data_IF_387674548729
#
_entry.id   IF_387674548729
#
_cell.length_a   1.000
_cell.length_b   1.000
_cell.length_c   1.000
_cell.angle_alpha   90.00
_cell.angle_beta   90.00
_cell.angle_gamma   90.00
#
_symmetry.space_group_name_H-M   'P 1'
#
loop_
_entity.id
_entity.type
_entity.pdbx_description
1 polymer ?
#
# COMPACT_ATOMS: atom_id res chain seq x y z
N UNK A 1 -23.93 -17.00 -8.44
CA UNK A 1 -22.85 -17.31 -9.13
C UNK A 1 -21.97 -16.77 -8.40
N UNK A 2 -21.14 -17.52 -7.71
CA UNK A 2 -19.79 -17.24 -6.98
C UNK A 2 -18.90 -17.34 -8.01
N UNK A 3 -18.08 -16.78 -9.12
CA UNK A 3 -17.54 -16.90 -9.98
C UNK A 3 -16.28 -17.37 -9.85
N UNK A 4 -15.38 -18.55 -10.17
CA UNK A 4 -13.98 -19.06 -10.23
C UNK A 4 -13.18 -18.07 -9.94
N UNK A 5 -13.30 -17.04 -11.24
CA UNK A 5 -12.82 -15.67 -11.06
C UNK A 5 -12.82 -14.82 -9.69
N UNK A 6 -13.75 -14.08 -9.38
CA UNK A 6 -13.98 -13.81 -7.70
C UNK A 6 -13.33 -14.76 -7.19
N UNK A 7 -13.00 -15.95 -6.77
CA UNK A 7 -12.70 -16.37 -6.13
C UNK A 7 -10.89 -16.69 -6.15
N UNK A 8 -10.39 -16.69 -7.13
CA UNK A 8 -8.97 -16.42 -7.40
C UNK A 8 -8.97 -15.27 -6.99
N UNK A 9 -9.24 -14.33 -7.38
CA UNK A 9 -8.88 -12.86 -7.19
C UNK A 9 -8.96 -12.25 -5.92
N UNK A 10 -10.36 -13.36 -4.55
CA UNK A 10 -9.79 -13.50 -3.23
C UNK A 10 -8.73 -13.57 -2.39
N UNK A 11 -8.37 -15.09 -3.09
CA UNK A 11 -7.37 -15.54 -2.33
C UNK A 11 -5.97 -14.58 -2.94
N UNK A 12 -5.66 -14.07 -4.65
CA UNK A 12 -4.57 -13.40 -4.83
C UNK A 12 -4.49 -11.77 -3.74
N UNK A 13 -5.80 -11.35 -3.47
CA UNK A 13 -5.85 -10.34 -2.49
C UNK A 13 -5.45 -10.40 -1.50
N UNK A 14 -5.92 -11.44 -0.65
CA UNK A 14 -5.59 -12.22 0.74
C UNK A 14 -3.93 -12.25 0.86
N UNK A 15 -3.59 -13.19 0.00
CA UNK A 15 -1.87 -13.33 0.13
C UNK A 15 -1.23 -11.84 -0.35
N UNK A 16 -1.74 -11.44 -1.25
CA UNK A 16 -0.89 -9.70 -1.46
C UNK A 16 -0.87 -9.11 -0.13
N UNK A 17 -2.28 -8.48 -0.03
CA UNK A 17 -2.49 -7.75 1.39
C UNK A 17 -1.54 -8.36 2.59
N UNK A 18 -1.45 -9.51 2.88
CA UNK A 18 -0.74 -10.54 4.01
C UNK A 18 0.65 -9.53 3.58
N UNK A 19 1.61 -9.92 2.54
CA UNK A 19 2.54 -9.34 2.33
C UNK A 19 2.78 -7.91 2.39
N UNK A 20 1.88 -6.87 1.96
CA UNK A 20 1.43 -5.23 2.43
C UNK A 20 1.60 -5.23 3.81
N UNK A 21 1.09 -5.68 5.05
CA UNK A 21 1.22 -5.96 6.21
C UNK A 21 2.64 -6.24 6.69
N UNK A 22 2.53 -7.43 6.11
CA UNK A 22 4.10 -7.92 7.00
C UNK A 22 5.19 -7.47 6.66
N UNK A 23 5.49 -6.97 5.54
CA UNK A 23 6.69 -6.75 4.94
C UNK A 23 6.85 -4.93 4.91
N UNK A 24 5.67 -4.57 5.47
CA UNK A 24 5.58 -2.77 5.00
C UNK A 24 6.46 -2.28 6.80
N UNK A 25 7.02 -2.03 6.40
CA UNK A 25 7.90 -1.06 7.62
C UNK A 25 7.22 0.23 8.27
N UNK A 26 5.96 0.68 7.52
CA UNK A 26 5.15 1.63 8.10
C UNK A 26 4.58 1.06 8.95
N UNK A 27 4.26 0.22 8.91
CA UNK A 27 3.08 -0.79 9.86
C UNK A 27 3.86 -1.08 11.57
N UNK A 28 5.23 -2.04 10.68
CA UNK A 28 6.30 -1.69 12.23
C UNK A 28 6.72 -0.76 12.99
N UNK A 29 6.76 0.58 12.12
CA UNK A 29 7.00 1.39 13.06
C UNK A 29 5.98 2.02 14.03
N UNK A 30 4.94 2.01 13.52
CA UNK A 30 4.07 1.97 13.65
C UNK A 30 3.11 1.46 15.25
N UNK A 31 3.34 0.14 14.96
CA UNK A 31 3.94 -0.83 16.12
C UNK A 31 4.63 -0.80 17.20
N UNK A 32 5.48 -0.29 17.13
CA UNK A 32 6.90 -0.38 17.76
C UNK A 32 6.39 1.00 18.82
N UNK A 33 5.95 2.10 18.02
CA UNK A 33 5.97 3.72 18.46
C UNK A 33 4.40 3.89 19.41
N UNK A 34 3.90 2.44 18.98
CA UNK A 34 2.69 2.26 20.24
C UNK A 34 2.62 1.64 21.77
N UNK A 35 2.20 2.27 22.70
CA UNK A 35 2.00 1.34 23.92
C UNK A 35 2.05 0.02 23.38
N UNK A 36 2.40 -1.13 24.36
CA UNK A 36 1.88 -2.26 24.20
C UNK A 36 0.05 -2.75 24.36
N UNK A 37 -0.11 -1.82 25.45
CA UNK A 37 -1.79 -2.48 25.41
C UNK A 37 -2.53 -2.01 24.52
N UNK A 38 -1.86 -1.15 23.91
CA UNK A 38 -3.30 -0.40 22.46
C UNK A 38 -3.11 -0.46 21.13
N UNK A 39 -1.60 -1.76 21.12
CA UNK A 39 -1.40 -2.20 19.88
C UNK A 39 -2.22 -2.65 19.12
N UNK A 40 -2.47 -4.08 19.68
CA UNK A 40 -3.55 -5.21 19.19
C UNK A 40 -4.91 -4.37 18.66
N UNK A 41 -5.77 -3.77 20.08
CA UNK A 41 -7.02 -3.22 19.67
C UNK A 41 -6.97 -2.24 18.76
N UNK A 42 -6.33 -1.47 18.48
CA UNK A 42 -5.16 -0.13 17.56
C UNK A 42 -5.40 -0.44 16.03
N UNK A 43 -4.91 -1.95 15.93
CA UNK A 43 -4.72 -2.70 14.55
C UNK A 43 -6.46 -3.07 14.36
N UNK A 44 -6.82 -3.65 14.99
CA UNK A 44 -8.44 -4.47 14.88
C UNK A 44 -9.38 -3.33 14.48
N UNK A 45 -9.36 -1.95 15.50
CA UNK A 45 -10.12 -0.96 15.03
C UNK A 45 -9.81 -0.67 13.83
N UNK A 46 -8.36 -0.28 13.32
CA UNK A 46 -7.94 0.14 12.22
C UNK A 46 -8.06 -0.69 11.57
N UNK A 47 -8.61 -1.94 11.15
CA UNK A 47 -8.60 -2.81 9.95
C UNK A 47 -10.16 -3.29 9.52
N UNK A 48 -11.04 -2.76 10.72
CA UNK A 48 -12.49 -2.66 10.94
C UNK A 48 -13.15 -1.31 10.12
N UNK A 49 -12.15 -0.36 10.80
CA UNK A 49 -12.36 1.01 10.01
C UNK A 49 -12.05 1.00 8.62
N UNK A 50 -11.29 0.25 8.08
CA UNK A 50 -10.92 -0.05 6.31
C UNK A 50 -12.05 -0.55 5.57
N UNK A 51 -12.94 -1.70 6.76
CA UNK A 51 -13.95 -2.10 5.49
C UNK A 51 -15.12 -0.92 5.60
N UNK A 52 -15.33 -0.28 6.22
CA UNK A 52 -16.17 1.52 5.62
C UNK A 52 -15.76 1.81 4.47
N UNK A 53 -14.78 1.95 3.70
CA UNK A 53 -14.32 2.37 2.58
C UNK A 53 -14.66 1.63 1.46
N UNK A 54 -14.19 0.59 1.26
CA UNK A 54 -14.43 -0.23 0.17
C UNK A 54 -16.28 -0.59 0.29
N UNK A 55 -16.77 -0.93 1.21
CA UNK A 55 -18.02 -1.12 1.59
C UNK A 55 -18.75 0.13 1.91
N UNK A 56 -18.37 1.28 2.10
CA UNK A 56 -19.21 2.20 1.83
C UNK A 56 -19.24 3.14 1.14
N UNK A 57 -17.74 3.25 0.08
CA UNK A 57 -17.78 4.11 -0.75
C UNK A 57 -17.51 3.81 -2.32
N UNK A 58 -16.93 2.33 -2.48
CA UNK A 58 -16.50 1.90 -3.55
C UNK A 58 -18.34 1.26 -4.49
N UNK A 59 -18.66 0.24 -3.27
CA UNK A 59 -19.71 -0.16 -3.32
C UNK A 59 -21.08 0.49 -3.74
N UNK A 60 -20.78 2.02 -3.07
CA UNK A 60 -22.20 2.73 -3.12
C UNK A 60 -22.11 3.54 -4.61
N UNK A 61 -20.62 3.99 -4.98
CA UNK A 61 -20.18 4.46 -6.28
C UNK A 61 -20.38 3.87 -6.97
N UNK A 62 -20.04 2.25 -6.98
CA UNK A 62 -20.25 1.59 -8.72
C UNK A 62 -21.50 0.95 -8.31
N UNK A 63 -22.26 0.77 -7.63
CA UNK A 63 -24.01 0.64 -7.51
C UNK A 63 -24.35 1.88 -8.53
N UNK A 64 -23.94 2.91 -7.95
CA UNK A 64 -24.83 4.05 -8.26
C UNK A 64 -24.48 4.47 -9.90
N UNK A 65 -23.06 3.99 -10.60
CA UNK A 65 -22.54 4.11 -11.70
C UNK A 65 -23.83 3.25 -12.67
N UNK A 66 -23.89 1.91 -12.02
CA UNK A 66 -24.89 1.35 -12.86
C UNK A 66 -26.05 1.41 -12.87
N UNK A 67 -27.13 2.14 -11.90
CA UNK A 67 -27.88 2.56 -11.49
C UNK A 67 -28.47 4.15 -12.28
N UNK A 68 -27.47 4.79 -12.66
CA UNK A 68 -27.92 6.07 -13.55
C UNK A 68 -27.30 5.33 -14.82
N UNK A 69 -27.14 3.85 -15.36
CA UNK A 69 -26.71 3.30 -15.90
C UNK A 69 -25.18 4.48 -17.19
N UNK A 70 -24.21 4.40 -16.25
CA UNK A 70 -23.24 5.62 -16.69
C UNK A 70 -22.52 4.83 -18.08
N UNK A 71 -22.37 5.56 -19.07
CA UNK A 71 -21.36 5.07 -20.12
C UNK A 71 -19.98 5.07 -19.56
N UNK A 72 -19.10 4.15 -19.66
CA UNK A 72 -17.73 3.86 -19.56
C UNK A 72 -17.23 3.28 -20.37
N UNK A 73 -15.97 3.56 -20.83
CA UNK A 73 -15.85 3.32 -21.79
C UNK A 73 -14.53 2.01 -21.39
N UNK A 74 -14.30 0.69 -21.71
CA UNK A 74 -12.96 -0.09 -21.45
C UNK A 74 -11.73 -0.11 -20.80
N UNK A 75 -11.43 1.19 -21.42
CA UNK A 75 -10.30 2.23 -21.16
C UNK A 75 -10.48 2.95 -19.43
N UNK A 76 -11.46 3.46 -19.23
CA UNK A 76 -12.31 4.26 -17.94
C UNK A 76 -12.18 3.15 -16.73
N UNK A 77 -12.97 2.09 -17.47
CA UNK A 77 -13.16 1.38 -16.28
C UNK A 77 -11.69 0.36 -16.22
N UNK A 78 -10.81 0.23 -16.81
CA UNK A 78 -9.09 -0.12 -16.05
C UNK A 78 -8.14 0.55 -15.54
N UNK A 79 -8.91 1.97 -15.95
CA UNK A 79 -8.36 2.97 -15.16
C UNK A 79 -8.84 3.41 -13.80
N UNK A 80 -9.53 2.69 -13.47
CA UNK A 80 -10.33 2.94 -11.72
C UNK A 80 -11.02 4.10 -12.19
N UNK A 81 -11.88 4.74 -13.03
CA UNK A 81 -12.29 5.95 -12.97
C UNK A 81 -13.81 5.83 -12.59
N UNK A 82 -14.11 4.98 -12.86
CA UNK A 82 -15.53 4.52 -12.34
C UNK A 82 -16.55 5.61 -11.08
N UNK A 83 -15.54 5.33 -9.92
CA UNK A 83 -16.33 6.18 -8.83
C UNK A 83 -15.82 7.61 -8.72
N UNK A 84 -15.19 8.07 -9.14
CA UNK A 84 -15.20 9.88 -9.64
C UNK A 84 -16.10 9.77 -10.52
N UNK A 85 -15.95 9.56 -11.67
CA UNK A 85 -16.93 9.43 -12.67
C UNK A 85 -18.38 9.45 -12.49
N UNK A 86 -18.91 8.24 -11.61
CA UNK A 86 -20.17 8.19 -10.81
C UNK A 86 -20.32 9.41 -9.85
N UNK A 87 -19.53 10.05 -9.41
CA UNK A 87 -19.47 11.01 -8.38
C UNK A 87 -20.40 12.32 -9.10
N UNK A 88 -19.09 12.44 -9.77
CA UNK A 88 -19.17 13.78 -10.89
C UNK A 88 -20.86 13.93 -11.72
N UNK A 89 -21.27 12.20 -12.30
CA UNK A 89 -22.29 12.84 -12.94
C UNK A 89 -23.50 13.01 -11.94
N UNK A 90 -23.41 12.58 -10.83
CA UNK A 90 -24.44 12.40 -9.84
C UNK A 90 -24.68 14.15 -9.05
N UNK A 91 -23.30 14.56 -8.50
CA UNK A 91 -23.17 15.73 -7.62
C UNK A 91 -22.80 16.85 -8.83
N UNK A 92 -22.67 16.38 -10.00
CA UNK A 92 -22.25 17.67 -10.92
C UNK A 92 -20.63 17.65 -10.53
N UNK A 93 -20.05 19.28 -10.73
CA UNK A 93 -18.60 19.61 -10.34
C UNK A 93 -18.27 19.40 -8.83
N UNK A 94 -19.50 19.57 -7.60
CA UNK A 94 -18.98 19.49 -6.55
C UNK A 94 -18.59 17.52 -6.37
N UNK A 95 -18.89 16.85 -6.91
CA UNK A 95 -18.73 15.42 -6.78
C UNK A 95 -17.58 15.38 -7.43
N UNK A 96 -17.11 15.81 -7.94
CA UNK A 96 -15.59 15.64 -9.13
C UNK A 96 -14.68 16.45 -7.54
N UNK A 97 -14.69 17.41 -7.36
CA UNK A 97 -14.06 17.86 -6.54
C UNK A 97 -13.88 17.54 -5.08
N UNK A 98 -14.62 16.47 -4.48
CA UNK A 98 -14.78 15.89 -3.26
C UNK A 98 -14.19 14.44 -3.75
N UNK A 99 -14.27 13.77 -4.88
CA UNK A 99 -13.71 12.95 -5.44
C UNK A 99 -11.69 12.73 -5.30
N UNK A 100 -11.51 14.06 -6.17
CA UNK A 100 -10.22 14.75 -6.33
C UNK A 100 -9.84 14.94 -4.93
N UNK A 101 -10.10 15.76 -3.79
CA UNK A 101 -9.89 15.79 -2.52
C UNK A 101 -9.57 14.97 -1.67
N UNK A 102 -10.52 13.57 -1.56
CA UNK A 102 -10.35 12.18 -1.55
C UNK A 102 -8.99 11.59 -1.59
N UNK A 103 -9.03 11.21 -3.15
CA UNK A 103 -7.79 11.10 -3.59
C UNK A 103 -6.37 11.77 -3.46
N UNK A 104 -6.53 12.69 -3.51
CA UNK A 104 -5.17 13.43 -2.99
C UNK A 104 -4.77 13.45 -2.00
N UNK A 105 -5.72 13.15 -0.73
CA UNK A 105 -5.68 13.23 0.33
C UNK A 105 -4.87 12.04 1.23
N UNK A 106 -5.87 10.67 0.49
CA UNK A 106 -5.17 9.57 0.61
C UNK A 106 -3.66 9.06 -0.17
N UNK A 107 -3.45 9.66 -1.61
CA UNK A 107 -1.85 9.60 -1.60
C UNK A 107 -1.05 10.12 -1.67
N UNK A 108 -1.09 11.58 -0.56
CA UNK A 108 -0.24 12.29 0.19
C UNK A 108 -0.18 11.28 1.06
N UNK A 109 -1.31 10.95 1.92
CA UNK A 109 -0.47 10.21 3.55
C UNK A 109 -0.17 8.86 2.91
N UNK A 110 -0.77 7.74 2.34
CA UNK A 110 0.38 6.84 2.16
C UNK A 110 1.70 7.28 1.61
N UNK A 111 1.64 8.11 0.22
CA UNK A 111 3.51 8.34 -0.01
C UNK A 111 3.68 8.88 0.89
N UNK A 112 3.71 10.09 2.17
CA UNK A 112 4.33 10.53 3.42
C UNK A 112 4.93 9.11 4.32
N UNK A 113 3.97 8.35 4.53
CA UNK A 113 4.09 7.23 5.44
C UNK A 113 5.27 6.03 4.48
N UNK A 114 5.10 5.82 3.43
CA UNK A 114 6.04 5.07 2.78
C UNK A 114 7.53 5.69 2.37
N UNK A 115 7.25 6.89 1.79
CA UNK A 115 8.70 7.86 2.27
C UNK A 115 9.57 7.82 3.25
N UNK A 116 8.80 8.05 4.79
CA UNK A 116 9.07 7.93 6.17
C UNK A 116 10.17 6.11 5.81
N UNK A 117 9.48 5.44 5.84
CA UNK A 117 9.40 4.04 6.05
C UNK A 117 10.65 3.89 5.18
N UNK A 118 10.63 4.28 3.63
CA UNK A 118 12.15 3.52 3.02
C UNK A 118 13.19 4.68 3.51
N UNK A 119 13.07 6.07 4.30
CA UNK A 119 14.33 6.75 4.83
C UNK A 119 14.34 5.99 5.83
N UNK A 120 13.91 5.29 6.66
CA UNK A 120 14.29 4.59 8.38
C UNK A 120 15.13 3.49 7.35
N UNK A 121 15.14 3.00 6.53
CA UNK A 121 15.45 1.58 5.86
C UNK A 121 16.89 1.74 5.36
N UNK A 122 16.81 2.99 4.43
CA UNK A 122 18.19 3.34 4.39
C UNK A 122 18.81 4.00 5.23
N UNK A 123 18.57 4.71 6.35
CA UNK A 123 19.21 5.48 7.10
C UNK A 123 19.97 4.52 8.61
N UNK A 124 18.78 3.51 8.91
CA UNK A 124 19.58 2.40 10.05
C UNK A 124 19.75 1.27 9.51
N UNK A 125 19.11 0.77 8.81
CA UNK A 125 19.21 -0.51 7.80
C UNK A 125 20.57 -0.91 7.39
N UNK A 126 20.79 0.33 6.43
CA UNK A 126 21.88 0.31 5.13
C UNK A 126 22.88 1.17 5.69
N UNK A 127 23.08 2.52 6.12
CA UNK A 127 23.88 3.41 6.45
C UNK A 127 24.82 3.43 7.69
N UNK A 128 23.72 2.94 8.80
CA UNK A 128 24.41 2.88 10.20
C UNK A 128 24.85 1.63 9.99
N UNK A 129 24.03 0.78 9.72
CA UNK A 129 24.79 -0.67 9.81
C UNK A 129 26.11 -1.27 8.93
N UNK A 130 26.32 -0.54 7.85
CA UNK A 130 27.29 -0.90 6.76
C UNK A 130 28.11 0.03 6.16
N UNK A 131 27.72 1.09 6.17
CA UNK A 131 28.31 2.99 6.04
C UNK A 131 29.26 3.39 7.43
N UNK A 132 28.16 3.54 8.14
CA UNK A 132 29.45 4.22 9.35
C UNK A 132 28.64 3.86 10.48
N UNK A 133 29.17 2.59 11.11
CA UNK A 133 28.69 2.35 12.54
C UNK A 133 28.17 3.36 13.59
N UNK A 134 29.30 4.41 13.59
CA UNK A 134 29.50 5.28 14.20
C UNK A 134 28.76 6.50 14.16
N UNK A 135 27.70 6.90 13.39
CA UNK A 135 27.20 7.95 13.01
C UNK A 135 25.96 8.48 13.74
N UNK A 136 26.33 9.68 13.82
CA UNK A 136 25.70 10.75 15.05
C UNK A 136 23.99 10.95 14.23
N UNK A 137 23.55 11.21 15.30
CA UNK A 137 21.60 11.63 14.90
C UNK A 137 21.79 12.60 13.86
N UNK A 138 22.33 13.54 13.79
CA UNK A 138 22.86 15.10 12.86
C UNK A 138 23.02 14.11 11.84
N UNK A 139 24.07 13.83 11.55
CA UNK A 139 24.45 12.62 10.48
C UNK A 139 23.39 11.81 9.93
N UNK A 140 22.50 11.01 10.62
CA UNK A 140 21.21 10.01 10.27
C UNK A 140 20.21 10.88 9.60
N UNK A 141 20.18 12.27 10.48
CA UNK A 141 19.08 12.62 10.00
C UNK A 141 19.05 13.45 8.55
N UNK A 142 20.34 13.76 8.16
CA UNK A 142 20.56 14.60 6.85
C UNK A 142 20.72 13.22 5.95
N UNK A 143 21.22 12.10 5.92
CA UNK A 143 21.05 11.11 5.11
C UNK A 143 19.35 10.85 4.81
N UNK A 144 18.53 10.62 6.34
CA UNK A 144 17.16 10.50 5.84
C UNK A 144 16.85 11.31 5.25
N UNK A 145 17.06 12.49 4.86
CA UNK A 145 16.48 13.73 4.25
C UNK A 145 16.47 13.53 2.31
N UNK A 146 17.81 13.22 2.84
CA UNK A 146 18.19 12.72 1.02
C UNK A 146 17.85 11.62 0.45
N UNK A 147 17.16 10.51 1.40
CA UNK A 147 16.80 9.81 0.90
C UNK A 147 15.18 9.69 0.55
N UNK A 148 14.43 10.75 1.06
CA UNK A 148 13.06 10.88 1.39
C UNK A 148 13.20 11.84 -0.42
N UNK A 149 14.12 12.64 -0.59
CA UNK A 149 14.49 13.46 -1.95
C UNK A 149 14.59 12.40 -3.07
N UNK A 150 15.78 11.46 -2.87
CA UNK A 150 16.00 10.42 -4.47
C UNK A 150 14.73 9.13 -4.46
N UNK A 151 14.51 8.86 -3.22
CA UNK A 151 13.15 7.92 -3.58
C UNK A 151 11.98 8.75 -3.87
N UNK A 152 11.48 9.85 -3.40
CA UNK A 152 10.68 10.49 -4.15
C UNK A 152 10.49 10.88 -5.57
N UNK A 153 11.44 11.08 -5.86
CA UNK A 153 12.04 11.74 -7.25
C UNK A 153 11.68 10.38 -7.99
N UNK A 154 12.62 9.48 -7.39
CA UNK A 154 12.78 7.92 -8.28
C UNK A 154 11.19 7.75 -8.32
N UNK A 155 10.53 7.48 -7.46
CA UNK A 155 9.06 7.10 -7.63
C UNK A 155 8.07 7.97 -8.15
N UNK A 156 8.46 9.07 -8.75
CA UNK A 156 7.38 10.04 -9.98
C UNK A 156 8.14 9.97 -11.07
N UNK A 157 9.71 9.37 -10.94
CA UNK A 157 9.74 9.12 -12.39
C UNK A 157 9.45 7.73 -12.94
N UNK A 158 9.45 6.69 -12.10
CA UNK A 158 8.73 5.22 -12.20
C UNK A 158 7.32 5.05 -12.42
N UNK A 159 6.42 5.99 -11.86
CA UNK A 159 4.87 6.43 -12.05
C UNK A 159 4.51 6.84 -13.62
N UNK A 160 5.30 7.77 -13.65
CA UNK A 160 5.58 8.50 -15.41
C UNK A 160 5.22 7.56 -15.98
N UNK A 161 6.64 6.63 -15.84
CA UNK A 161 7.05 5.57 -17.15
C UNK A 161 5.76 4.44 -17.29
N UNK A 162 5.65 4.41 -16.05
CA UNK A 162 4.63 3.12 -15.70
C UNK A 162 3.23 3.56 -16.41
N UNK A 163 3.23 5.04 -16.63
CA UNK A 163 1.41 5.37 -16.99
C UNK A 163 1.79 5.48 -18.24
N UNK A 164 2.95 5.81 -18.73
CA UNK A 164 3.48 6.23 -20.79
C UNK A 164 3.35 4.61 -20.92
N UNK A 165 3.67 3.85 -20.43
CA UNK A 165 3.54 2.72 -20.73
C UNK A 165 2.25 1.57 -20.84
N UNK A 166 1.34 2.16 -20.51
CA UNK A 166 -0.15 1.68 -20.66
C UNK A 166 -0.50 0.76 -19.84
N UNK A 167 0.57 0.60 -18.74
CA UNK A 167 0.66 -0.80 -17.49
C UNK A 167 -0.80 -0.69 -16.90
N UNK A 168 -1.93 -1.23 -16.94
CA UNK A 168 -2.99 -1.25 -16.04
C UNK A 168 -2.54 -1.42 -14.38
N UNK A 169 -3.95 -0.73 -13.76
CA UNK A 169 -3.24 -0.82 -12.43
C UNK A 169 -3.16 -2.31 -11.91
N UNK A 170 -4.20 -3.21 -12.34
CA UNK A 170 -4.39 -4.01 -11.91
C UNK A 170 -3.32 -5.17 -12.11
N UNK A 171 -2.57 -4.50 -12.92
CA UNK A 171 -1.37 -5.74 -13.38
C UNK A 171 -0.32 -4.91 -11.84
N UNK A 172 0.03 -3.50 -11.87
CA UNK A 172 0.72 -3.34 -11.25
C UNK A 172 0.51 -3.74 -9.56
N UNK A 173 -0.93 -3.78 -9.28
CA UNK A 173 -1.41 -4.25 -7.86
C UNK A 173 -0.57 -6.13 -7.88
N UNK A 174 -1.12 -6.90 -9.03
CA UNK A 174 -0.68 -8.01 -9.06
C UNK A 174 0.88 -8.20 -8.91
N UNK A 175 1.05 -7.78 -9.77
CA UNK A 175 2.87 -7.71 -9.75
C UNK A 175 3.50 -7.05 -8.27
N UNK A 176 2.90 -6.56 -7.39
CA UNK A 176 3.86 -6.09 -5.83
C UNK A 176 3.18 -7.43 -5.02
N UNK A 177 2.12 -8.25 -5.63
CA UNK A 177 1.37 -9.09 -4.19
C UNK A 177 2.31 -10.21 -4.53
N UNK A 178 2.65 -10.67 -5.65
CA UNK A 178 3.79 -11.54 -6.47
C UNK A 178 5.72 -11.31 -5.63
N UNK A 179 5.52 -10.24 -5.70
CA UNK A 179 6.93 -9.48 -5.16
C UNK A 179 7.23 -9.73 -3.67
N UNK A 180 6.24 -9.45 -3.03
CA UNK A 180 6.29 -9.53 -1.49
C UNK A 180 5.66 -10.78 -0.56
N UNK A 181 4.85 -11.27 -1.59
CA UNK A 181 4.17 -12.53 -0.84
C UNK A 181 4.40 -13.47 -0.23
N UNK A 182 6.26 -13.56 -1.27
CA UNK A 182 7.11 -14.84 -0.46
C UNK A 182 7.45 -14.51 1.04
N UNK A 183 7.71 -13.33 1.42
CA UNK A 183 8.51 -13.07 2.37
C UNK A 183 7.24 -13.23 3.46
N UNK A 184 6.23 -13.23 3.59
CA UNK A 184 5.17 -13.79 4.86
C UNK A 184 5.54 -15.17 5.36
N UNK A 185 5.78 -16.08 4.79
CA UNK A 185 6.00 -17.07 6.21
C UNK A 185 7.05 -16.98 6.54
N UNK A 186 8.38 -17.01 5.84
CA UNK A 186 9.90 -16.33 6.48
C UNK A 186 9.88 -15.62 8.16
N UNK A 187 9.18 -14.36 7.53
CA UNK A 187 8.52 -13.27 8.71
C UNK A 187 8.01 -13.90 9.94
N UNK A 188 6.88 -14.81 9.68
CA UNK A 188 5.88 -15.14 10.50
C UNK A 188 6.58 -16.05 11.08
N UNK A 189 7.03 -16.93 10.41
CA UNK A 189 8.13 -18.06 11.02
C UNK A 189 9.14 -17.53 12.27
N UNK A 190 9.94 -16.44 11.77
CA UNK A 190 10.71 -15.95 12.40
C UNK A 190 10.21 -15.41 13.69
N UNK A 191 8.51 -14.96 13.87
CA UNK A 191 8.25 -14.28 14.97
C UNK A 191 8.27 -15.66 15.78
N UNK A 192 7.17 -16.62 15.89
CA UNK A 192 6.43 -17.63 16.61
C UNK A 192 7.29 -18.79 16.28
N UNK A 193 8.47 -19.13 15.62
CA UNK A 193 8.65 -20.02 16.18
C UNK A 193 10.58 -20.35 16.04
N UNK A 194 10.75 -20.77 17.85
CA UNK A 194 12.63 -20.39 18.54
C UNK A 194 13.01 -20.96 17.72
N UNK A 195 13.04 -22.31 16.73
CA UNK A 195 13.83 -22.62 16.06
C UNK A 195 14.24 -22.29 14.37
N UNK A 196 13.38 -21.43 14.55
CA UNK A 196 13.37 -20.63 12.79
C UNK A 196 15.29 -19.84 13.06
N UNK A 197 15.88 -20.85 11.57
CA UNK A 197 17.64 -20.02 11.74
C UNK A 197 17.46 -19.47 10.18
N UNK A 198 18.83 -19.12 10.48
CA UNK A 198 18.83 -18.26 9.09
C UNK A 198 18.73 -19.22 7.91
N UNK A 199 19.09 -20.50 7.67
CA UNK A 199 18.93 -21.28 6.71
C UNK A 199 17.59 -21.12 6.19
N UNK A 200 16.90 -21.85 7.20
CA UNK A 200 15.03 -22.09 7.26
C UNK A 200 14.46 -21.04 6.49
N UNK A 201 14.70 -19.53 7.17
CA UNK A 201 14.38 -18.21 5.90
C UNK A 201 14.52 -17.83 5.18
N UNK A 202 15.54 -18.37 4.46
CA UNK A 202 16.36 -18.39 2.80
C UNK A 202 15.19 -19.40 2.23
N UNK A 203 15.43 -20.10 2.64
CA UNK A 203 14.82 -21.36 2.03
C UNK A 203 13.50 -21.51 1.37
N UNK A 204 12.58 -20.59 1.95
CA UNK A 204 11.21 -20.55 2.30
C UNK A 204 10.90 -18.95 1.32
N UNK A 205 12.08 -18.06 1.05
CA UNK A 205 11.77 -17.06 0.07
C UNK A 205 11.68 -17.20 -1.27
#
# INVERSE_FOLDING_TARGET
MASVGALIFGIINIVGNFGTVFVDQSYWQRAIASRPRSVVPGFLVGGLAWFAIPFALATTLGLAAVAVNLQLTPLEISSGLVAPLAAAHILGDVGAILMLTVLFTAVTAAGSAQLNSVSSLITYDVFRTYIKPSSTGRQLMRISRYSILGFGLGMGALASVLFMSGISLQYVYLAMGVLIGSAVAPISLAILWKDTNRYVATLLQ
#
